data_IF_307816319692
#
_entry.id   IF_307816319692
#
_cell.length_a   1.000
_cell.length_b   1.000
_cell.length_c   1.000
_cell.angle_alpha   90.00
_cell.angle_beta   90.00
_cell.angle_gamma   90.00
#
_symmetry.space_group_name_H-M   'P 1'
#
loop_
_entity.id
_entity.type
_entity.pdbx_description
1 polymer ?
#
# COMPACT_ATOMS: atom_id res chain seq x y z
N UNK A 1 -18.75 -0.77 -22.68
CA UNK A 1 -17.04 -1.36 -23.19
C UNK A 1 -16.55 -2.56 -22.13
N UNK A 2 -16.18 -3.76 -22.57
CA UNK A 2 -15.84 -4.75 -22.29
C UNK A 2 -14.33 -4.57 -21.63
N UNK A 3 -14.07 -4.73 -20.29
CA UNK A 3 -13.04 -4.63 -19.29
C UNK A 3 -12.28 -5.74 -19.65
N UNK A 4 -11.19 -5.55 -20.51
CA UNK A 4 -10.21 -6.93 -20.88
C UNK A 4 -8.95 -6.14 -19.77
N UNK A 5 -9.54 -6.87 -18.30
CA UNK A 5 -7.68 -7.13 -17.74
C UNK A 5 -7.24 -8.24 -18.20
N UNK A 6 -5.91 -8.13 -17.89
CA UNK A 6 -5.49 -9.42 -18.66
C UNK A 6 -5.37 -10.23 -17.58
N UNK A 7 -6.43 -11.49 -18.63
CA UNK A 7 -6.80 -12.76 -17.43
C UNK A 7 -5.18 -13.55 -17.52
N UNK A 8 -5.04 -13.59 -15.71
CA UNK A 8 -4.26 -14.15 -15.63
C UNK A 8 -4.90 -16.36 -15.63
N UNK A 9 -4.61 -16.98 -16.56
CA UNK A 9 -5.20 -18.16 -16.76
C UNK A 9 -5.50 -18.85 -15.68
N UNK A 10 -5.69 -18.57 -14.33
CA UNK A 10 -5.95 -18.77 -13.00
C UNK A 10 -7.35 -18.47 -12.85
N UNK A 11 -8.64 -19.25 -12.55
CA UNK A 11 -9.56 -18.86 -12.11
C UNK A 11 -10.34 -18.47 -10.18
N UNK A 12 -9.44 -18.51 -10.13
CA UNK A 12 -8.60 -17.32 -8.69
C UNK A 12 -8.38 -16.36 -8.35
N UNK A 13 -7.75 -15.81 -9.77
CA UNK A 13 -7.87 -14.04 -10.30
C UNK A 13 -8.28 -13.68 -10.82
N UNK A 14 -9.68 -14.33 -10.95
CA UNK A 14 -10.60 -13.37 -12.33
C UNK A 14 -11.22 -12.89 -11.83
N UNK A 15 -11.22 -11.37 -12.53
CA UNK A 15 -11.35 -10.17 -11.94
C UNK A 15 -12.51 -10.09 -12.29
N UNK A 16 -13.72 -11.23 -13.18
CA UNK A 16 -14.88 -10.81 -13.92
C UNK A 16 -16.11 -11.13 -12.67
N UNK A 17 -15.50 -12.36 -11.57
CA UNK A 17 -16.02 -12.35 -10.59
C UNK A 17 -15.83 -11.27 -9.38
N UNK A 18 -14.73 -10.64 -9.27
CA UNK A 18 -14.24 -9.86 -8.56
C UNK A 18 -15.31 -8.26 -8.81
N UNK A 19 -15.54 -8.23 -9.79
CA UNK A 19 -16.51 -6.96 -10.42
C UNK A 19 -17.95 -7.04 -10.09
N UNK A 20 -18.39 -8.49 -9.92
CA UNK A 20 -19.49 -8.92 -9.55
C UNK A 20 -20.00 -8.49 -8.30
N UNK A 21 -18.99 -9.09 -7.43
CA UNK A 21 -19.30 -8.77 -6.06
C UNK A 21 -19.10 -7.24 -5.89
N UNK A 22 -18.18 -6.46 -6.74
CA UNK A 22 -18.05 -5.53 -6.18
C UNK A 22 -19.32 -4.24 -6.59
N UNK A 23 -20.18 -5.04 -7.59
CA UNK A 23 -21.61 -4.21 -8.47
C UNK A 23 -22.50 -4.49 -7.33
N UNK A 24 -22.64 -6.31 -7.05
CA UNK A 24 -23.44 -6.77 -5.97
C UNK A 24 -23.78 -5.26 -5.04
N UNK A 25 -22.51 -5.25 -4.45
CA UNK A 25 -22.70 -4.35 -3.13
C UNK A 25 -22.76 -3.05 -3.35
N UNK A 26 -22.62 -2.14 -4.36
CA UNK A 26 -22.78 -0.92 -5.15
C UNK A 26 -24.16 -1.12 -5.04
N UNK A 27 -24.81 -1.64 -5.85
CA UNK A 27 -25.95 -1.43 -6.61
C UNK A 27 -27.08 -1.59 -5.41
N UNK A 28 -26.87 -2.42 -4.36
CA UNK A 28 -27.48 -2.18 -2.62
C UNK A 28 -27.75 -1.11 -2.25
N UNK A 29 -26.37 -0.17 -2.74
CA UNK A 29 -26.08 0.89 -2.12
C UNK A 29 -27.22 1.91 -2.37
N UNK A 30 -26.66 1.97 -4.09
CA UNK A 30 -27.64 3.43 -4.39
C UNK A 30 -28.79 2.86 -4.24
N UNK A 31 -29.67 1.42 -4.49
CA UNK A 31 -30.85 1.05 -4.15
C UNK A 31 -31.75 2.33 -2.92
N UNK A 32 -30.83 2.28 -2.15
CA UNK A 32 -31.36 2.44 -0.91
C UNK A 32 -31.79 4.30 -1.29
N UNK A 33 -30.85 4.95 -1.95
CA UNK A 33 -30.81 6.36 -2.52
C UNK A 33 -31.92 6.55 -3.52
N UNK A 34 -31.63 6.18 -4.36
CA UNK A 34 -32.38 5.92 -5.50
C UNK A 34 -32.59 7.51 -6.39
N UNK A 35 -31.13 8.22 -6.88
CA UNK A 35 -30.79 9.17 -7.09
C UNK A 35 -29.93 8.72 -8.39
N UNK A 36 -30.17 8.86 -9.58
CA UNK A 36 -29.33 8.46 -10.65
C UNK A 36 -27.82 9.29 -10.91
N UNK A 37 -27.92 10.34 -10.80
CA UNK A 37 -26.23 11.15 -10.37
C UNK A 37 -25.42 10.79 -9.26
N UNK A 38 -26.16 9.96 -8.49
CA UNK A 38 -25.31 9.41 -7.31
C UNK A 38 -24.78 8.25 -7.95
N UNK A 39 -25.02 7.33 -8.51
CA UNK A 39 -24.99 5.99 -9.31
C UNK A 39 -24.10 6.36 -10.58
N UNK A 40 -24.32 7.23 -11.01
CA UNK A 40 -22.78 7.72 -12.56
C UNK A 40 -21.83 7.57 -11.19
N UNK A 41 -22.14 9.20 -10.82
CA UNK A 41 -20.59 9.37 -9.67
C UNK A 41 -19.70 8.21 -9.40
N UNK A 42 -20.94 7.56 -8.50
CA UNK A 42 -20.14 6.33 -7.84
C UNK A 42 -19.87 5.05 -8.49
N UNK A 43 -20.37 4.95 -9.80
CA UNK A 43 -19.43 4.12 -10.93
C UNK A 43 -18.43 4.63 -11.22
N UNK A 44 -18.61 5.79 -11.78
CA UNK A 44 -17.30 6.21 -12.22
C UNK A 44 -15.82 6.28 -11.31
N UNK A 45 -16.14 6.46 -9.71
CA UNK A 45 -15.07 6.39 -9.48
C UNK A 45 -14.45 5.37 -8.82
N UNK A 46 -15.13 4.36 -8.85
CA UNK A 46 -15.02 2.62 -8.35
C UNK A 46 -14.26 2.29 -10.32
N UNK A 47 -14.56 2.39 -11.36
CA UNK A 47 -13.94 2.10 -12.19
C UNK A 47 -12.91 2.74 -12.36
N UNK A 48 -12.70 3.96 -12.41
CA UNK A 48 -11.54 4.93 -12.61
C UNK A 48 -10.37 4.30 -11.40
N UNK A 49 -10.51 4.68 -9.99
CA UNK A 49 -9.87 3.78 -9.29
C UNK A 49 -9.14 2.70 -8.68
N UNK A 50 -10.73 1.22 -9.17
CA UNK A 50 -9.58 0.42 -8.47
C UNK A 50 -9.89 -0.61 -9.96
N UNK A 51 -10.15 -0.41 -10.96
CA UNK A 51 -9.90 -1.37 -11.63
C UNK A 51 -8.65 -1.68 -12.85
N UNK A 52 -7.52 -0.32 -12.55
CA UNK A 52 -6.27 -0.02 -13.25
C UNK A 52 -5.23 -0.39 -11.92
N UNK A 53 -5.53 -1.10 -11.18
CA UNK A 53 -4.47 -1.59 -9.97
C UNK A 53 -4.14 -3.02 -10.37
N UNK A 54 -3.01 -3.08 -9.48
CA UNK A 54 -2.35 -4.51 -9.37
C UNK A 54 -2.89 -5.53 -8.60
N UNK A 55 -4.22 -5.22 -8.03
CA UNK A 55 -5.53 -5.96 -7.19
C UNK A 55 -4.32 -6.49 -5.78
N UNK A 56 -3.75 -6.02 -5.80
CA UNK A 56 -2.89 -6.04 -4.46
C UNK A 56 -3.33 -6.79 -3.30
N UNK A 57 -4.38 -6.53 -2.87
CA UNK A 57 -5.37 -7.23 -1.77
C UNK A 57 -5.79 -8.58 -2.19
N UNK A 58 -5.83 -9.06 -3.57
CA UNK A 58 -6.22 -10.76 -3.78
C UNK A 58 -4.90 -11.43 -3.96
N UNK A 59 -3.94 -10.42 -4.66
CA UNK A 59 -2.86 -11.19 -4.63
C UNK A 59 -1.80 -11.11 -3.42
N UNK A 60 -1.86 -10.81 -2.55
CA UNK A 60 -1.87 -10.90 -1.08
C UNK A 60 -2.68 -11.77 -0.20
N UNK A 61 -3.95 -12.10 -0.45
CA UNK A 61 -4.92 -12.72 0.67
C UNK A 61 -4.88 -14.19 -0.75
N UNK A 62 -4.82 -14.67 -1.62
CA UNK A 62 -5.12 -15.65 -2.14
C UNK A 62 -4.15 -16.88 -1.62
N UNK A 63 -2.74 -16.45 -1.61
CA UNK A 63 -1.71 -17.15 -1.45
C UNK A 63 -2.01 -17.55 0.35
N UNK A 64 -1.88 -16.54 0.92
CA UNK A 64 -1.83 -16.73 2.24
C UNK A 64 -2.88 -17.27 2.92
N UNK A 65 -4.27 -17.24 2.18
CA UNK A 65 -5.18 -18.59 2.87
C UNK A 65 -5.00 -19.83 2.47
N UNK A 66 -4.29 -20.04 1.00
CA UNK A 66 -4.14 -21.22 0.81
C UNK A 66 -3.14 -22.28 1.80
N UNK A 67 -2.35 -21.31 2.02
CA UNK A 67 -1.73 -21.49 2.81
C UNK A 67 -1.43 -22.18 4.02
N UNK A 68 -2.50 -21.36 4.51
CA UNK A 68 -3.30 -21.44 6.00
C UNK A 68 -4.15 -22.93 5.95
N UNK A 69 -4.89 -23.09 5.07
CA UNK A 69 -5.84 -24.09 4.61
C UNK A 69 -5.02 -25.25 4.06
N UNK A 70 -3.92 -25.20 4.04
CA UNK A 70 -3.13 -26.59 3.20
C UNK A 70 -3.90 -26.90 1.91
N UNK A 71 -4.08 -26.05 1.22
CA UNK A 71 -4.99 -26.53 0.48
C UNK A 71 -4.63 -26.02 -1.07
N UNK A 72 -4.40 -26.85 -2.90
CA UNK A 72 -3.88 -26.28 -3.65
C UNK A 72 -4.86 -25.17 -4.19
N UNK A 73 -6.26 -25.84 -3.99
CA UNK A 73 -6.92 -25.37 -4.36
C UNK A 73 -8.42 -24.58 -3.22
N UNK A 74 -9.09 -23.26 -4.22
CA UNK A 74 -10.06 -22.74 -2.87
C UNK A 74 -11.19 -23.39 -3.69
N UNK A 75 -11.99 -23.73 -2.64
CA UNK A 75 -13.85 -24.46 -2.46
C UNK A 75 -13.97 -22.88 -2.99
N UNK A 76 -15.48 -22.92 -3.51
CA UNK A 76 -16.24 -21.91 -4.14
C UNK A 76 -16.83 -20.77 -3.17
N UNK A 77 -17.12 -21.13 -1.89
CA UNK A 77 -17.41 -20.39 -0.54
C UNK A 77 -16.15 -19.50 -0.15
N UNK A 78 -15.02 -20.13 -0.14
CA UNK A 78 -14.13 -19.64 0.36
C UNK A 78 -13.26 -18.55 -0.54
N UNK A 79 -13.78 -19.04 -1.78
CA UNK A 79 -12.94 -18.43 -3.43
C UNK A 79 -13.84 -16.92 -3.21
N UNK A 80 -15.49 -16.89 -2.78
CA UNK A 80 -16.12 -15.92 -2.83
C UNK A 80 -15.92 -15.12 -1.79
N UNK A 81 -15.70 -15.71 -0.63
CA UNK A 81 -15.34 -15.03 0.61
C UNK A 81 -13.75 -14.23 0.43
N UNK A 82 -12.88 -14.81 0.02
CA UNK A 82 -11.51 -14.26 -0.22
C UNK A 82 -11.59 -13.55 -0.71
N UNK A 83 -12.43 -13.33 -2.16
CA UNK A 83 -12.99 -11.90 -3.06
C UNK A 83 -13.44 -11.02 -2.58
N UNK A 84 -14.67 -10.75 -1.54
CA UNK A 84 -14.75 -9.85 -1.08
C UNK A 84 -14.38 -9.22 -0.31
N UNK A 85 -13.32 -9.93 0.35
CA UNK A 85 -12.34 -9.50 1.79
C UNK A 85 -10.92 -8.63 0.56
N UNK A 86 -10.57 -9.12 -0.42
CA UNK A 86 -9.60 -8.50 -1.31
C UNK A 86 -10.32 -7.26 -1.56
N UNK A 87 -11.38 -6.74 -2.28
CA UNK A 87 -12.12 -5.96 -2.48
C UNK A 87 -12.11 -5.16 -1.22
N UNK A 88 -12.37 -5.25 0.37
CA UNK A 88 -12.39 -4.83 1.54
C UNK A 88 -10.78 -4.14 1.11
N UNK A 89 -9.73 -4.68 1.22
CA UNK A 89 -8.97 -4.49 0.92
C UNK A 89 -8.34 -3.86 0.27
N UNK A 90 -8.73 -3.42 -1.67
CA UNK A 90 -8.31 -2.44 -2.52
C UNK A 90 -8.86 -1.48 -2.35
N UNK A 91 -10.48 -1.02 -1.88
CA UNK A 91 -11.12 -0.49 -1.10
C UNK A 91 -10.41 0.36 -0.04
N UNK A 92 -9.23 0.16 0.76
CA UNK A 92 -8.80 0.80 1.82
C UNK A 92 -7.28 1.21 1.05
N UNK A 93 -7.15 0.44 0.75
CA UNK A 93 -5.49 0.97 0.03
C UNK A 93 -5.84 2.19 -1.47
N UNK A 94 -6.99 2.32 -1.73
CA UNK A 94 -7.28 3.10 -2.79
C UNK A 94 -7.80 4.44 -2.01
N UNK A 95 -8.74 4.30 -0.96
CA UNK A 95 -8.84 5.57 -0.21
C UNK A 95 -7.74 6.25 0.36
N UNK A 96 -6.67 5.57 1.20
CA UNK A 96 -5.20 6.27 1.17
C UNK A 96 -5.02 6.61 0.21
N UNK A 97 -4.35 6.07 -0.95
CA UNK A 97 -3.91 6.28 -2.32
C UNK A 97 -4.63 7.68 -3.06
N UNK A 98 -5.92 7.75 -2.61
CA UNK A 98 -6.81 8.95 -3.01
C UNK A 98 -6.60 10.34 -2.10
N UNK A 99 -6.28 10.35 -0.94
CA UNK A 99 -5.90 11.11 -0.14
C UNK A 99 -4.64 11.84 -0.63
N UNK A 100 -3.94 10.87 -0.20
CA UNK A 100 -2.57 10.74 -0.50
C UNK A 100 -2.16 12.07 -1.89
N UNK A 101 -2.72 11.57 -3.21
CA UNK A 101 -2.59 12.52 -4.20
C UNK A 101 -3.18 13.39 -4.11
N UNK A 102 -3.88 14.03 -3.01
CA UNK A 102 -4.57 15.15 -3.15
C UNK A 102 -3.79 15.83 -1.68
N UNK A 103 -3.42 15.02 -0.96
CA UNK A 103 -2.57 16.26 0.16
C UNK A 103 -0.80 16.72 -0.56
N UNK A 104 -0.64 15.43 -1.29
CA UNK A 104 1.00 15.98 -2.23
C UNK A 104 0.35 16.57 -3.44
N UNK A 105 -0.54 16.90 -3.65
CA UNK A 105 -1.40 17.93 -4.42
C UNK A 105 -0.44 16.95 -6.22
N UNK A 106 -0.92 15.36 -6.23
CA UNK A 106 0.27 14.51 -7.33
C UNK A 106 -1.06 15.13 -8.79
N UNK A 107 -0.04 15.25 -9.44
CA UNK A 107 -0.66 15.03 -11.34
C UNK A 107 -0.96 13.60 -11.70
N UNK A 108 -0.34 12.74 -11.56
CA UNK A 108 -0.58 11.51 -12.01
C UNK A 108 -0.24 10.39 -11.27
N UNK A 109 -0.83 8.93 -11.34
CA UNK A 109 -0.79 7.87 -11.00
C UNK A 109 -1.23 7.26 -11.80
N UNK A 110 -0.41 5.60 -11.97
CA UNK A 110 -0.73 4.85 -12.51
C UNK A 110 -0.45 5.45 -14.36
N UNK A 111 0.43 5.92 -14.89
CA UNK A 111 0.37 6.52 -15.71
C UNK A 111 -1.23 7.47 -16.26
N UNK A 112 -1.90 7.84 -15.53
CA UNK A 112 -3.10 8.93 -16.03
C UNK A 112 -3.16 9.94 -14.40
N UNK A 113 -3.65 11.11 -15.27
CA UNK A 113 -4.25 11.82 -14.52
C UNK A 113 -4.44 11.55 -12.55
N UNK A 114 -4.47 11.80 -11.58
CA UNK A 114 -4.99 11.60 -10.30
C UNK A 114 -6.68 11.98 -10.35
N UNK A 115 -7.21 11.32 -9.66
CA UNK A 115 -8.84 11.21 -9.75
C UNK A 115 -8.98 12.67 -9.22
N UNK A 116 -8.93 13.28 -8.20
CA UNK A 116 -8.89 14.59 -8.42
C UNK A 116 -8.35 15.83 -9.02
N UNK A 117 -7.82 15.00 -10.13
CA UNK A 117 -7.63 16.05 -11.64
C UNK A 117 -8.25 16.01 -12.78
N UNK A 118 -9.14 14.93 -12.49
CA UNK A 118 -10.34 14.21 -13.22
C UNK A 118 -11.34 15.23 -13.97
N UNK A 119 -11.94 16.36 -15.02
CA UNK A 119 -13.14 16.47 -15.20
C UNK A 119 -14.04 17.52 -14.19
N UNK A 120 -12.75 18.39 -13.52
CA UNK A 120 -13.55 18.75 -12.45
C UNK A 120 -13.83 18.35 -11.27
N UNK A 121 -13.37 16.98 -11.25
CA UNK A 121 -14.05 16.42 -9.75
C UNK A 121 -13.19 17.32 -8.46
N UNK A 122 -11.92 17.70 -8.58
CA UNK A 122 -11.56 18.46 -7.64
C UNK A 122 -11.41 18.15 -6.21
N UNK A 123 -11.61 18.59 -5.24
CA UNK A 123 -11.81 18.30 -3.67
C UNK A 123 -12.94 17.57 -3.22
N UNK A 124 -13.62 17.09 -4.24
CA UNK A 124 -15.09 16.36 -4.31
C UNK A 124 -14.75 14.71 -4.46
N UNK A 125 -13.26 14.52 -4.51
CA UNK A 125 -13.00 12.89 -4.40
C UNK A 125 -12.82 13.08 -3.09
N UNK A 126 -12.64 14.01 -2.11
CA UNK A 126 -12.91 13.30 -0.51
C UNK A 126 -13.99 12.75 -0.30
N UNK A 127 -14.75 13.30 -0.87
CA UNK A 127 -16.36 12.65 -0.82
C UNK A 127 -16.55 10.92 -1.02
N UNK A 128 -15.73 10.57 -2.29
CA UNK A 128 -15.61 9.27 -3.18
C UNK A 128 -14.66 8.38 -2.13
N UNK A 129 -13.25 8.84 -1.28
CA UNK A 129 -13.36 8.26 -0.76
C UNK A 129 -13.80 8.06 0.46
N UNK A 130 -14.73 8.69 1.52
CA UNK A 130 -15.38 8.50 2.86
C UNK A 130 -16.00 7.00 2.02
N UNK A 131 -17.23 7.00 1.00
CA UNK A 131 -17.79 6.03 0.67
C UNK A 131 -17.34 5.05 0.19
N UNK A 132 -15.93 5.14 -0.26
CA UNK A 132 -15.09 3.70 -0.65
C UNK A 132 -14.49 3.28 1.20
N UNK A 133 -14.57 3.79 1.94
CA UNK A 133 -13.89 3.75 3.46
C UNK A 133 -15.50 3.12 4.01
N UNK A 134 -16.61 3.83 3.82
CA UNK A 134 -17.66 3.20 4.46
C UNK A 134 -18.30 1.53 3.92
N UNK A 135 -17.85 1.56 2.57
CA UNK A 135 -18.17 0.37 1.86
C UNK A 135 -17.78 -1.10 2.42
N UNK A 136 -16.25 -0.74 3.11
CA UNK A 136 -15.47 -1.98 3.64
C UNK A 136 -16.20 -2.50 4.68
N UNK A 137 -16.93 -1.67 5.29
CA UNK A 137 -17.77 -1.83 7.00
C UNK A 137 -19.15 -2.05 7.06
N UNK A 138 -19.85 -1.89 5.28
CA UNK A 138 -20.78 -2.53 4.87
C UNK A 138 -20.76 -3.65 4.09
N UNK A 139 -19.77 -4.22 3.20
CA UNK A 139 -19.47 -5.56 2.62
C UNK A 139 -18.68 -6.43 4.41
N UNK A 140 -18.11 -6.02 4.87
CA UNK A 140 -17.59 -6.78 6.26
C UNK A 140 -19.41 -7.12 6.47
N UNK A 141 -20.39 -6.21 7.16
CA UNK A 141 -21.54 -6.27 7.60
C UNK A 141 -22.61 -7.18 6.76
N UNK A 142 -22.43 -7.17 5.44
CA UNK A 142 -23.32 -7.98 4.57
C UNK A 142 -22.91 -9.40 4.24
N UNK A 143 -21.69 -9.69 4.51
CA UNK A 143 -20.92 -11.25 3.96
C UNK A 143 -20.41 -11.66 4.80
N UNK A 144 -19.86 -11.21 6.32
CA UNK A 144 -19.03 -11.88 7.23
C UNK A 144 -20.16 -11.65 8.35
N UNK A 145 -21.12 -10.83 8.89
CA UNK A 145 -21.93 -10.59 10.03
C UNK A 145 -21.80 -11.78 10.83
N UNK A 146 -22.11 -13.41 10.42
CA UNK A 146 -22.60 -14.56 10.85
C UNK A 146 -21.20 -15.31 10.75
N UNK A 147 -20.27 -15.16 10.63
CA UNK A 147 -18.70 -15.62 10.50
C UNK A 147 -18.37 -15.26 12.60
N UNK A 148 -17.71 -16.57 12.63
CA UNK A 148 -17.07 -16.38 13.86
C UNK A 148 -15.94 -14.98 13.98
N UNK A 149 -15.51 -14.92 12.82
CA UNK A 149 -14.32 -13.81 13.50
C UNK A 149 -14.67 -12.52 12.71
N UNK A 150 -16.02 -12.17 12.50
CA UNK A 150 -16.41 -10.89 11.88
C UNK A 150 -16.24 -9.57 12.90
N UNK A 151 -16.07 -9.84 14.16
CA UNK A 151 -15.95 -8.97 14.95
C UNK A 151 -13.74 -8.34 15.04
N UNK A 152 -13.31 -9.26 14.99
CA UNK A 152 -11.78 -9.64 14.69
C UNK A 152 -11.62 -8.48 13.58
N UNK A 153 -12.00 -8.95 12.50
CA UNK A 153 -12.25 -8.63 10.77
C UNK A 153 -12.48 -6.79 10.79
N UNK A 154 -13.61 -6.82 11.71
CA UNK A 154 -14.01 -4.99 12.10
C UNK A 154 -12.86 -4.05 12.19
N UNK A 155 -12.25 -4.65 13.78
CA UNK A 155 -11.28 -4.54 14.93
C UNK A 155 -9.99 -4.32 13.86
N UNK A 156 -9.70 -5.27 13.10
CA UNK A 156 -8.19 -5.11 12.22
C UNK A 156 -8.01 -3.98 11.19
N UNK A 157 -9.41 -4.09 10.60
CA UNK A 157 -9.80 -2.47 9.82
C UNK A 157 -9.89 -1.61 10.43
N UNK A 158 -10.61 -1.43 11.51
CA UNK A 158 -10.32 0.17 11.95
C UNK A 158 -8.75 0.35 12.34
N UNK A 159 -8.33 -0.40 13.46
CA UNK A 159 -6.95 -0.23 13.74
C UNK A 159 -5.88 0.06 12.22
N UNK A 160 -6.17 -0.58 11.60
CA UNK A 160 -5.04 -0.31 9.93
C UNK A 160 -5.45 0.90 9.48
N UNK A 161 -6.49 0.92 9.30
CA UNK A 161 -6.92 2.73 8.78
C UNK A 161 -6.33 3.71 9.97
N UNK A 162 -6.65 3.46 10.84
CA UNK A 162 -6.44 4.45 12.38
C UNK A 162 -4.74 4.66 11.79
N UNK A 163 -4.03 3.56 12.20
CA UNK A 163 -2.77 3.64 11.97
C UNK A 163 -2.12 4.59 10.61
N UNK A 164 -2.71 3.89 9.94
CA UNK A 164 -2.19 4.52 8.20
C UNK A 164 -2.80 5.97 7.97
N UNK A 165 -4.31 6.04 8.92
CA UNK A 165 -4.42 7.42 8.41
C UNK A 165 -3.03 8.32 9.59
N UNK A 166 -2.97 8.03 10.52
CA UNK A 166 -1.79 8.57 11.56
C UNK A 166 -0.48 8.65 10.85
N UNK A 167 0.21 7.31 9.88
CA UNK A 167 0.95 7.29 9.47
C UNK A 167 1.03 8.78 8.28
N UNK A 168 -0.10 8.76 7.63
CA UNK A 168 -0.58 10.15 6.13
C UNK A 168 0.23 11.14 6.80
N UNK A 169 -0.51 11.65 8.49
CA UNK A 169 -0.57 12.68 8.81
C UNK A 169 1.38 12.79 9.52
N UNK A 170 1.71 11.80 9.74
CA UNK A 170 3.27 11.92 10.42
C UNK A 170 4.38 12.18 8.54
N UNK A 171 3.52 12.06 7.59
CA UNK A 171 4.49 11.77 6.44
C UNK A 171 3.71 13.64 6.08
N UNK A 172 3.15 14.27 6.13
CA UNK A 172 3.10 15.61 5.91
C UNK A 172 3.98 16.04 7.09
N UNK A 173 4.23 15.67 8.63
CA UNK A 173 4.62 16.98 9.51
C UNK A 173 5.84 16.75 8.84
N UNK A 174 6.69 15.61 8.06
CA UNK A 174 8.41 15.86 7.85
C UNK A 174 8.76 16.70 7.07
N UNK A 175 7.39 17.10 5.97
CA UNK A 175 7.79 18.21 4.99
C UNK A 175 8.16 19.52 5.80
N UNK A 176 7.83 19.82 7.21
CA UNK A 176 8.06 20.98 7.82
C UNK A 176 9.40 21.20 8.68
N UNK A 177 9.72 19.45 9.05
CA UNK A 177 10.88 19.74 10.20
C UNK A 177 11.95 19.92 9.39
N UNK A 178 13.32 20.21 9.54
CA UNK A 178 14.77 20.48 9.26
C UNK A 178 15.07 18.77 8.69
N UNK A 179 15.80 18.79 8.03
CA UNK A 179 16.76 17.54 7.28
C UNK A 179 17.56 16.92 8.24
N UNK A 180 17.86 17.87 9.35
CA UNK A 180 19.00 17.36 10.20
C UNK A 180 18.16 17.08 11.39
N UNK A 181 16.77 16.91 11.90
CA UNK A 181 16.35 16.47 12.74
C UNK A 181 15.79 14.72 11.72
N UNK A 182 15.98 14.43 11.04
CA UNK A 182 15.13 13.16 10.15
C UNK A 182 15.98 12.39 11.13
N UNK A 183 15.62 10.51 11.88
CA UNK A 183 15.61 9.96 12.36
C UNK A 183 15.42 8.61 11.79
N UNK A 184 16.11 7.34 11.94
CA UNK A 184 16.16 5.69 11.73
C UNK A 184 15.05 5.35 12.38
N UNK A 185 14.76 5.78 14.09
CA UNK A 185 13.52 5.47 14.59
C UNK A 185 12.24 6.22 14.10
N UNK A 186 12.45 7.13 13.28
CA UNK A 186 11.08 8.54 13.16
C UNK A 186 10.82 7.66 11.62
N UNK A 187 11.65 7.07 10.69
CA UNK A 187 11.71 6.77 9.38
C UNK A 187 10.92 4.97 9.54
N UNK A 188 11.24 4.41 10.43
CA UNK A 188 11.02 3.15 10.26
C UNK A 188 9.60 3.08 11.29
N UNK A 189 9.19 3.96 11.95
CA UNK A 189 7.85 4.32 12.47
C UNK A 189 6.80 4.81 11.85
N UNK A 190 7.17 5.64 10.78
CA UNK A 190 6.06 6.42 9.38
C UNK A 190 6.10 4.75 8.80
N UNK A 191 7.07 4.40 8.13
CA UNK A 191 7.29 3.29 7.12
C UNK A 191 6.31 2.38 8.25
N UNK A 192 6.25 1.66 8.93
CA UNK A 192 5.27 1.24 9.63
C UNK A 192 3.86 1.39 9.70
N UNK A 193 3.72 2.74 9.79
CA UNK A 193 2.39 3.37 10.04
C UNK A 193 1.72 3.84 8.60
N UNK A 194 2.53 3.83 7.72
CA UNK A 194 1.86 4.46 6.48
C UNK A 194 1.85 3.24 5.25
N UNK A 195 2.80 2.47 5.61
CA UNK A 195 2.69 1.05 4.21
C UNK A 195 2.66 0.12 5.05
N UNK A 196 2.88 -0.22 6.05
CA UNK A 196 3.19 -2.05 6.55
C UNK A 196 1.89 -1.92 6.78
N UNK A 197 0.70 -1.47 7.53
CA UNK A 197 -0.46 -1.76 7.99
C UNK A 197 -1.54 -2.15 6.91
N UNK A 198 -1.79 -0.98 6.36
CA UNK A 198 -2.37 -0.96 4.83
C UNK A 198 -2.00 -1.88 4.01
N UNK A 199 -0.85 -2.22 3.53
CA UNK A 199 -0.27 -3.17 2.62
C UNK A 199 0.01 -4.65 2.27
N UNK A 200 0.50 -5.02 4.26
CA UNK A 200 0.88 -6.61 4.35
C UNK A 200 0.32 -6.98 5.83
N UNK A 201 0.37 -6.11 7.17
CA UNK A 201 0.02 -6.39 7.76
C UNK A 201 -1.69 -6.97 7.91
N UNK A 202 -2.71 -5.82 7.34
CA UNK A 202 -4.14 -6.60 7.52
C UNK A 202 -4.47 -7.42 6.62
N UNK A 203 -3.81 -7.29 5.18
CA UNK A 203 -3.82 -8.59 4.66
C UNK A 203 -3.49 -10.25 5.38
N UNK A 204 -2.43 -10.12 5.77
CA UNK A 204 -1.62 -11.10 6.76
C UNK A 204 -2.96 -11.59 7.36
N UNK A 205 -3.24 -10.82 8.40
CA UNK A 205 -4.10 -10.94 9.83
C UNK A 205 -5.24 -11.15 9.09
N UNK A 206 -5.97 -10.71 8.13
CA UNK A 206 -7.23 -11.21 7.72
C UNK A 206 -7.53 -12.63 7.51
N UNK A 207 -6.18 -12.82 6.48
CA UNK A 207 -6.34 -14.75 6.44
C UNK A 207 -6.20 -15.39 7.62
N UNK A 208 -5.27 -14.74 8.90
CA UNK A 208 -5.00 -15.68 9.91
C UNK A 208 -6.52 -15.98 10.40
N UNK A 209 -7.46 -14.86 10.96
CA UNK A 209 -8.47 -15.10 11.21
C UNK A 209 -9.52 -15.87 10.87
N UNK A 210 -9.73 -15.78 9.14
CA UNK A 210 -10.50 -16.69 8.49
C UNK A 210 -10.22 -17.57 8.19
N UNK A 211 -8.51 -17.99 8.48
CA UNK A 211 -8.84 -19.40 8.95
C UNK A 211 -8.51 -19.98 10.32
N UNK A 212 -9.06 -19.53 11.43
CA UNK A 212 -9.05 -19.66 12.71
C UNK A 212 -7.92 -19.76 13.30
N UNK A 213 -7.22 -18.93 12.92
CA UNK A 213 -5.82 -18.81 13.39
C UNK A 213 -6.01 -17.92 15.13
N UNK A 214 -5.89 -18.87 16.05
CA UNK A 214 -6.29 -18.04 17.51
C UNK A 214 -4.78 -18.56 18.21
N UNK A 215 -3.51 -18.70 17.36
CA UNK A 215 -1.64 -18.30 18.48
C UNK A 215 -1.80 -17.16 18.37
N UNK A 216 -1.23 -16.60 19.33
CA UNK A 216 -1.12 -14.60 19.30
C UNK A 216 0.23 -14.98 19.20
N UNK A 217 1.37 -15.29 19.21
CA UNK A 217 2.47 -15.36 18.84
C UNK A 217 2.81 -15.09 17.20
N UNK A 218 1.82 -16.23 16.75
CA UNK A 218 1.62 -16.10 15.21
C UNK A 218 1.25 -14.40 14.69
N UNK A 219 0.37 -13.75 15.61
CA UNK A 219 -0.05 -12.71 15.42
C UNK A 219 1.34 -12.03 15.33
N UNK A 220 1.90 -11.50 16.40
CA UNK A 220 3.17 -10.91 16.91
C UNK A 220 4.33 -11.06 15.79
N UNK A 221 4.88 -12.39 15.51
CA UNK A 221 5.70 -12.81 14.72
C UNK A 221 5.31 -11.64 12.93
N UNK A 222 3.93 -12.11 12.89
CA UNK A 222 3.08 -11.39 11.10
C UNK A 222 3.51 -9.89 11.50
N UNK A 223 3.25 -9.55 12.35
CA UNK A 223 3.44 -7.77 12.58
C UNK A 223 4.94 -7.54 12.42
N UNK A 224 5.57 -8.38 12.75
CA UNK A 224 6.98 -8.00 12.70
C UNK A 224 7.51 -7.91 11.51
N UNK A 225 7.05 -9.25 10.77
CA UNK A 225 7.64 -9.42 9.13
C UNK A 225 6.80 -8.70 8.53
N UNK A 226 5.91 -8.08 8.77
CA UNK A 226 4.56 -7.01 7.70
C UNK A 226 5.28 -5.81 8.06
N UNK A 227 5.96 -5.19 9.39
CA UNK A 227 7.04 -3.87 9.94
C UNK A 227 8.13 -3.72 8.53
N UNK A 228 8.87 -5.19 8.63
CA UNK A 228 9.94 -4.97 7.86
C UNK A 228 9.64 -4.99 6.40
N UNK A 229 8.72 -5.63 5.91
CA UNK A 229 8.84 -5.79 4.44
C UNK A 229 7.70 -4.44 4.12
N UNK A 230 7.14 -3.45 4.75
CA UNK A 230 6.89 -2.15 5.10
C UNK A 230 7.99 -1.14 4.86
N UNK A 231 8.96 -1.11 5.63
CA UNK A 231 10.47 -1.08 5.71
C UNK A 231 10.85 -0.71 3.78
N UNK A 232 10.91 -2.19 3.80
CA UNK A 232 11.25 -2.20 2.40
C UNK A 232 11.05 -1.67 1.30
N UNK A 233 9.39 -1.99 1.40
CA UNK A 233 8.46 -0.90 0.33
C UNK A 233 8.71 0.58 -0.13
N UNK A 234 8.94 1.23 1.51
CA UNK A 234 8.95 2.46 1.33
C UNK A 234 10.40 2.82 1.09
N UNK A 235 11.51 1.87 1.48
CA UNK A 235 12.57 2.33 0.49
C UNK A 235 13.16 2.35 -0.65
N UNK A 236 11.83 0.93 -1.58
CA UNK A 236 12.15 0.89 -2.62
C UNK A 236 11.19 2.12 -3.35
N UNK A 237 10.53 2.57 -3.12
CA UNK A 237 9.68 3.59 -3.65
C UNK A 237 10.27 5.25 -3.29
N UNK A 238 11.48 5.31 -1.85
CA UNK A 238 12.18 6.15 -2.06
C UNK A 238 13.48 6.55 -2.88
N UNK A 239 14.04 5.41 -3.24
CA UNK A 239 14.83 4.73 -4.32
C UNK A 239 14.03 5.25 -5.70
N UNK A 240 13.49 4.62 -6.35
CA UNK A 240 12.48 4.98 -7.08
C UNK A 240 12.14 6.22 -7.71
N UNK A 241 11.89 7.10 -6.68
CA UNK A 241 11.32 8.46 -6.67
C UNK A 241 12.68 10.03 -7.12
N UNK A 242 13.66 8.95 -7.04
CA UNK A 242 15.17 9.31 -7.30
C UNK A 242 15.58 8.83 -8.44
N UNK A 243 15.91 7.61 -8.66
CA UNK A 243 16.49 6.97 -9.46
C UNK A 243 15.95 6.04 -10.47
N UNK A 244 14.59 5.58 -10.40
CA UNK A 244 13.61 5.13 -11.07
C UNK A 244 13.96 5.41 -12.92
N UNK A 245 13.37 4.99 -13.79
CA UNK A 245 13.25 5.20 -15.08
C UNK A 245 11.98 5.87 -15.35
N UNK A 246 12.06 7.16 -15.63
CA UNK A 246 11.13 7.60 -16.15
C UNK A 246 9.74 7.58 -16.85
N UNK A 247 10.60 7.08 -17.58
CA UNK A 247 9.56 6.10 -18.87
C UNK A 247 8.55 4.99 -18.42
N UNK A 248 8.99 4.48 -17.78
CA UNK A 248 8.68 3.40 -16.26
C UNK A 248 8.06 3.92 -14.74
N UNK A 249 8.13 4.69 -15.07
CA UNK A 249 7.50 5.32 -13.13
C UNK A 249 5.78 6.01 -13.55
N UNK A 250 5.11 5.86 -12.59
CA UNK A 250 3.57 5.92 -12.86
C UNK A 250 3.86 7.25 -12.19
N UNK A 251 4.37 8.13 -11.40
CA UNK A 251 4.57 9.64 -10.95
C UNK A 251 5.68 10.06 -10.95
N UNK A 252 6.08 11.28 -11.20
CA UNK A 252 7.20 12.05 -11.05
C UNK A 252 7.46 12.08 -9.62
N UNK A 253 9.03 11.97 -9.61
CA UNK A 253 9.74 12.13 -8.41
C UNK A 253 9.94 13.27 -7.57
N UNK A 254 9.37 13.38 -6.25
CA UNK A 254 9.14 15.39 -6.05
C UNK A 254 9.09 14.74 -4.32
N UNK A 255 9.71 13.92 -3.85
CA UNK A 255 10.37 13.62 -2.08
C UNK A 255 11.79 14.89 -2.27
N UNK A 256 12.46 14.71 -2.69
CA UNK A 256 13.42 15.82 -2.60
C UNK A 256 13.31 17.38 -2.16
N UNK A 257 11.89 17.88 -3.12
CA UNK A 257 11.22 19.31 -3.01
C UNK A 257 10.41 19.22 -2.35
N UNK A 258 9.50 18.35 -1.88
CA UNK A 258 8.75 18.24 -0.90
C UNK A 258 9.11 17.95 0.75
N UNK A 259 10.92 17.89 1.11
CA UNK A 259 11.63 17.41 2.58
C UNK A 259 10.87 16.58 2.67
N UNK A 260 10.66 15.41 2.36
CA UNK A 260 10.12 13.94 2.72
C UNK A 260 11.12 13.29 3.68
N UNK A 261 11.32 12.84 4.42
CA UNK A 261 11.73 11.70 5.40
C UNK A 261 12.49 10.29 4.43
N UNK A 262 13.04 10.64 3.75
CA UNK A 262 13.31 8.95 3.10
C UNK A 262 14.48 8.48 3.16
N UNK A 263 14.53 7.23 3.02
CA UNK A 263 15.56 6.29 3.07
C UNK A 263 17.01 6.96 2.56
N UNK A 264 17.32 7.42 1.70
CA UNK A 264 17.81 8.41 0.87
C UNK A 264 18.55 9.23 1.66
N UNK A 265 17.66 10.07 2.48
CA UNK A 265 18.05 11.68 2.95
C UNK A 265 18.62 10.95 4.24
N UNK A 266 18.08 10.13 4.91
CA UNK A 266 18.76 9.14 6.10
C UNK A 266 20.05 8.79 5.78
N UNK A 267 20.57 7.63 5.01
CA UNK A 267 22.04 7.45 4.22
C UNK A 267 22.90 8.59 4.40
N UNK A 268 22.18 9.25 3.12
CA UNK A 268 23.45 10.43 2.81
C UNK A 268 23.37 11.35 4.13
N UNK A 269 22.42 12.05 4.80
CA UNK A 269 22.73 12.40 6.46
C UNK A 269 23.88 11.97 7.10
N UNK A 270 23.73 10.22 7.13
CA UNK A 270 24.70 9.62 8.17
C UNK A 270 26.30 9.61 7.59
N UNK A 271 26.17 9.27 6.05
CA UNK A 271 27.57 8.99 5.47
C UNK A 271 28.23 10.25 5.14
N UNK A 272 27.69 11.52 4.84
CA UNK A 272 27.97 12.83 4.44
C UNK A 272 29.09 13.04 5.28
N UNK A 273 29.89 14.01 5.04
CA UNK A 273 30.72 15.03 5.72
C UNK A 273 30.25 16.21 5.93
N UNK A 274 30.61 16.74 7.05
CA UNK A 274 29.91 18.27 7.16
C UNK A 274 29.50 19.25 6.25
N UNK A 275 31.08 18.88 5.03
CA UNK A 275 30.82 19.72 4.14
C UNK A 275 29.67 19.81 3.06
N UNK A 276 29.55 18.32 3.04
CA UNK A 276 28.59 17.97 2.53
C UNK A 276 27.09 18.07 2.91
N UNK A 277 27.20 17.65 4.69
CA UNK A 277 25.64 18.29 5.26
C UNK A 277 25.62 19.59 4.52
N UNK A 278 26.00 20.29 4.50
CA UNK A 278 26.09 21.76 4.18
C UNK A 278 24.72 21.94 2.90
N UNK A 279 24.94 21.09 1.78
CA UNK A 279 24.20 20.59 0.96
C UNK A 279 22.72 20.38 0.73
N UNK A 280 22.77 19.49 1.63
CA UNK A 280 21.57 19.02 2.13
C UNK A 280 20.77 20.18 3.18
N UNK A 281 21.41 20.98 3.69
CA UNK A 281 20.39 22.19 4.55
C UNK A 281 20.33 23.37 3.60
N UNK A 282 21.05 23.10 2.61
CA UNK A 282 20.31 24.41 1.58
C UNK A 282 19.59 23.97 0.48
N UNK A 283 19.81 22.86 -0.11
CA UNK A 283 19.08 22.46 -0.82
C UNK A 283 17.90 21.06 -0.71
N UNK A 284 18.17 20.60 0.41
CA UNK A 284 16.40 19.74 0.45
C UNK A 284 15.43 20.58 1.01
N UNK A 285 14.27 20.19 0.19
CA UNK A 285 12.97 20.38 0.93
C UNK A 285 12.90 22.12 -0.37
N UNK A 286 13.88 22.22 -1.48
CA UNK A 286 13.56 23.08 -1.99
C UNK A 286 13.11 22.64 -4.02
N UNK A 287 12.11 24.07 -3.95
CA UNK A 287 11.47 23.82 -5.45
C UNK A 287 12.23 24.40 -6.58
N UNK A 288 13.61 24.57 -6.61
CA UNK A 288 14.62 24.87 -7.20
C UNK A 288 15.58 23.38 -8.25
N UNK A 289 15.19 23.59 -9.60
CA UNK A 289 15.57 22.67 -10.06
C UNK A 289 17.35 21.76 -10.08
N UNK A 290 17.78 23.20 -9.46
CA UNK A 290 19.13 23.11 -9.56
C UNK A 290 19.59 22.93 -7.57
N UNK A 291 18.77 23.02 -7.23
CA UNK A 291 19.20 22.28 -5.73
C UNK A 291 18.38 21.03 -5.57
N UNK A 292 17.82 20.43 -6.05
CA UNK A 292 17.44 19.00 -6.18
C UNK A 292 18.57 18.49 -7.03
N UNK A 293 18.73 19.12 -8.26
CA UNK A 293 20.36 18.41 -8.81
C UNK A 293 21.35 18.05 -8.13
N UNK A 294 22.15 19.44 -7.28
CA UNK A 294 22.60 19.08 -6.22
C UNK A 294 22.77 17.86 -4.68
N UNK A 295 21.73 17.76 -4.74
CA UNK A 295 21.15 16.55 -4.14
C UNK A 295 21.69 15.31 -4.37
N UNK A 296 21.21 15.21 -5.75
CA UNK A 296 20.60 13.78 -6.37
C UNK A 296 22.61 13.46 -6.69
N UNK A 297 22.97 14.66 -7.12
CA UNK A 297 25.07 14.47 -7.03
C UNK A 297 25.34 13.93 -6.05
N UNK A 298 24.55 14.80 -4.86
CA UNK A 298 25.32 13.65 -3.62
C UNK A 298 25.10 12.73 -3.27
N UNK A 299 24.42 12.43 -3.56
CA UNK A 299 23.45 10.87 -3.50
C UNK A 299 24.32 9.87 -4.30
N UNK A 300 24.74 10.51 -5.78
CA UNK A 300 25.59 9.87 -6.41
C UNK A 300 27.16 9.93 -5.79
N UNK A 301 28.04 10.88 -5.29
CA UNK A 301 29.19 10.59 -4.81
C UNK A 301 29.20 9.95 -3.61
N UNK A 302 27.96 9.64 -3.12
CA UNK A 302 27.96 8.98 -1.84
C UNK A 302 27.90 7.40 -2.09
N UNK A 303 27.60 6.91 -3.35
CA UNK A 303 27.34 5.97 -3.72
C UNK A 303 26.00 5.61 -3.71
N UNK A 304 25.20 6.33 -3.12
CA UNK A 304 23.68 5.73 -2.65
C UNK A 304 22.89 4.41 -3.39
N UNK A 305 22.91 4.66 -4.50
CA UNK A 305 22.78 3.49 -5.60
C UNK A 305 23.51 2.12 -4.81
N UNK A 306 24.31 1.80 -4.66
CA UNK A 306 25.17 0.62 -4.13
C UNK A 306 24.70 0.12 -3.14
N UNK A 307 24.59 1.10 -2.38
CA UNK A 307 24.43 1.26 -0.21
C UNK A 307 22.93 0.70 -0.36
N UNK A 308 22.21 0.74 -1.23
CA UNK A 308 20.41 0.99 -1.66
C UNK A 308 20.46 -0.73 -2.14
N UNK A 309 21.04 -0.91 -2.79
CA UNK A 309 21.04 -2.70 -3.44
C UNK A 309 21.44 -3.81 -2.21
N UNK A 310 22.16 -3.49 -1.45
CA UNK A 310 22.80 -3.78 -0.50
C UNK A 310 21.98 -4.14 0.51
N UNK A 311 21.36 -3.02 0.94
CA UNK A 311 20.67 -3.18 1.75
C UNK A 311 19.26 -4.01 1.09
N UNK A 312 18.58 -3.30 0.30
CA UNK A 312 17.82 -4.61 -0.60
C UNK A 312 17.80 -5.94 -0.21
N UNK A 313 19.01 -6.50 -0.72
CA UNK A 313 19.41 -8.01 -0.48
C UNK A 313 19.44 -8.11 0.98
N UNK A 314 20.04 -7.43 1.65
CA UNK A 314 20.01 -7.73 3.01
C UNK A 314 18.36 -7.70 3.69
N UNK A 315 17.46 -7.23 3.27
CA UNK A 315 16.32 -6.89 3.99
C UNK A 315 15.44 -7.97 3.55
N UNK A 316 15.94 -8.55 2.17
CA UNK A 316 15.01 -9.71 1.41
C UNK A 316 15.46 -10.58 2.25
N UNK A 317 16.89 -11.20 2.65
CA UNK A 317 17.11 -12.58 2.98
C UNK A 317 16.63 -12.47 4.83
N UNK A 318 17.25 -11.37 5.47
CA UNK A 318 16.21 -11.31 6.76
C UNK A 318 14.84 -11.56 6.56
N UNK A 319 14.04 -10.99 6.49
CA UNK A 319 12.62 -10.99 5.89
C UNK A 319 11.93 -12.64 5.91
N UNK A 320 12.92 -13.23 4.83
CA UNK A 320 13.15 -14.50 4.33
C UNK A 320 13.58 -15.60 5.57
N UNK A 321 14.28 -14.82 6.69
CA UNK A 321 14.43 -15.87 7.74
C UNK A 321 13.58 -15.84 8.38
N UNK A 322 13.27 -14.53 8.95
CA UNK A 322 12.31 -14.88 9.94
C UNK A 322 10.52 -15.33 9.51
N UNK A 323 10.33 -15.17 8.26
CA UNK A 323 9.37 -16.32 7.77
C UNK A 323 9.78 -17.42 7.92
N UNK A 324 11.02 -17.72 7.36
CA UNK A 324 10.82 -19.37 7.36
C UNK A 324 11.17 -20.05 9.07
N UNK A 325 11.43 -19.02 9.80
CA UNK A 325 11.44 -19.86 10.91
C UNK A 325 10.30 -19.21 12.26
N UNK A 326 9.23 -18.67 11.28
CA UNK A 326 7.87 -18.31 12.43
C UNK A 326 6.93 -19.41 13.05
N UNK A 327 6.43 -19.51 13.64
CA UNK A 327 5.37 -20.43 13.98
C UNK A 327 4.60 -20.57 13.58
N UNK A 328 3.70 -21.78 14.19
CA UNK A 328 2.86 -22.33 13.34
C UNK A 328 1.53 -21.23 13.41
N UNK A 329 0.94 -21.44 11.87
CA UNK A 329 -0.19 -20.38 11.96
C UNK A 329 -0.37 -19.35 11.30
N UNK A 330 1.37 -18.64 10.71
CA UNK A 330 2.05 -17.68 9.62
C UNK A 330 2.23 -18.56 8.45
N UNK A 331 1.21 -17.79 7.26
CA UNK A 331 1.34 -18.01 6.30
C UNK A 331 2.52 -18.20 5.08
N UNK A 332 3.55 -18.81 5.98
CA UNK A 332 4.84 -18.99 5.39
C UNK A 332 5.15 -18.48 3.66
N UNK A 333 4.33 -19.73 3.27
CA UNK A 333 4.76 -19.71 1.58
C UNK A 333 3.80 -18.55 1.19
N UNK A 334 2.50 -18.10 1.78
CA UNK A 334 1.90 -16.82 1.15
C UNK A 334 2.74 -15.74 1.10
N UNK A 335 3.72 -15.68 2.45
CA UNK A 335 4.49 -13.89 2.66
C UNK A 335 5.62 -14.35 1.56
N UNK A 336 6.08 -15.51 1.67
CA UNK A 336 7.22 -15.67 0.78
C UNK A 336 7.16 -15.33 -0.71
N UNK A 337 6.19 -15.97 -1.11
CA UNK A 337 5.71 -15.55 -2.28
C UNK A 337 5.13 -13.70 -2.57
N UNK A 338 4.73 -13.12 -1.79
CA UNK A 338 4.51 -11.76 -2.06
C UNK A 338 5.61 -11.53 -1.40
N UNK A 339 6.86 -11.81 -1.19
CA UNK A 339 8.29 -10.85 -0.46
C UNK A 339 9.15 -11.36 -2.22
N UNK A 340 8.87 -12.36 -2.65
CA UNK A 340 9.47 -12.62 -4.33
C UNK A 340 9.20 -11.28 -5.20
N UNK A 341 7.70 -11.12 -4.81
CA UNK A 341 7.33 -9.99 -5.57
C UNK A 341 7.66 -8.48 -5.37
N UNK A 342 7.97 -8.43 -4.62
CA UNK A 342 8.25 -7.17 -3.01
C UNK A 342 9.56 -6.94 -3.83
N UNK A 343 10.70 -7.67 -3.81
CA UNK A 343 11.81 -8.24 -4.71
C UNK A 343 12.37 -7.71 -6.01
N UNK A 344 11.17 -8.45 -6.70
CA UNK A 344 11.03 -7.83 -8.35
C UNK A 344 10.71 -6.73 -8.69
N UNK A 345 9.95 -5.73 -7.95
CA UNK A 345 9.61 -4.34 -7.93
C UNK A 345 7.90 -4.77 -8.57
N UNK A 346 7.04 -5.76 -8.23
CA UNK A 346 5.90 -5.98 -8.94
C UNK A 346 5.06 -6.06 -7.93
N UNK A 347 4.74 -5.06 -6.86
CA UNK A 347 3.80 -4.83 -5.63
C UNK A 347 3.60 -3.06 -6.12
N UNK A 348 3.76 -2.33 -7.05
CA UNK A 348 3.90 -0.90 -7.74
C UNK A 348 2.62 -1.16 -8.35
#
# INVERSE_FOLDING_TARGET
MSITAKSDENEEYNVDYFVEYLNESKNDLINKFNVDPLDQRFTQALEYNLLHGELLGLRLLIPCYKDLLQCEFLHKDNLKSIHIMGWCVELMIVTFILYDDITDNSTSRLGRPCWHRVNNIGLTAIHDGLIFENMIFYMLRKHFRHHECYVQLLEVFQEAILVTACGQNLDMLTCQMPVATFSWEFYQNLCAAKNAYACFYLSFVLTMHMAGIKNPQAFEEVKVIACKMGLLFQAQNDYLDCFGNPEKMDKFGNDIEQNKCTWLALECMERATEEQKHIMFECYGKKDPQMIQNVMELYKILDLPQIFADFEMESYENIKDLVEHASSGVPRNGILKTLERLRDHKLE
#
